data_IF_319982022021
#
_entry.id   IF_319982022021
#
_cell.length_a   1.000
_cell.length_b   1.000
_cell.length_c   1.000
_cell.angle_alpha   90.00
_cell.angle_beta   90.00
_cell.angle_gamma   90.00
#
_symmetry.space_group_name_H-M   'P 1'
#
loop_
_entity.id
_entity.type
_entity.pdbx_description
1 polymer ?
#
# COMPACT_ATOMS: atom_id res chain seq x y z
N UNK A 1 -10.27 6.88 -19.30
CA UNK A 1 -10.46 7.68 -18.48
C UNK A 1 -9.35 8.20 -17.47
N UNK A 2 -9.07 9.42 -17.61
CA UNK A 2 -8.14 10.20 -16.63
C UNK A 2 -9.00 10.75 -15.38
N UNK A 3 -8.53 10.01 -14.14
CA UNK A 3 -9.55 9.63 -13.05
C UNK A 3 -8.25 10.79 -11.64
N UNK A 4 -8.38 11.60 -11.43
CA UNK A 4 -7.21 11.91 -10.25
C UNK A 4 -8.05 11.40 -8.69
N UNK A 5 -6.75 11.40 -7.67
CA UNK A 5 -7.56 10.93 -6.53
C UNK A 5 -6.62 12.23 -5.54
N UNK A 6 -5.79 13.16 -6.22
CA UNK A 6 -5.25 13.89 -5.33
C UNK A 6 -5.98 14.32 -4.00
N UNK A 7 -5.34 14.76 -2.89
CA UNK A 7 -5.46 14.92 -1.37
C UNK A 7 -6.62 13.39 -0.72
N UNK A 8 -7.27 12.72 -1.85
CA UNK A 8 -7.41 10.97 -1.21
C UNK A 8 -6.50 9.94 -0.24
N UNK A 9 -6.57 9.38 0.51
CA UNK A 9 -6.29 8.48 1.20
C UNK A 9 -6.69 7.34 0.97
N UNK A 10 -6.31 6.37 0.19
CA UNK A 10 -6.72 4.82 0.27
C UNK A 10 -6.29 4.05 0.57
N UNK A 11 -6.85 2.89 1.27
CA UNK A 11 -6.48 1.88 2.22
C UNK A 11 -6.15 0.36 0.99
N UNK A 12 -5.46 -0.29 1.00
CA UNK A 12 -5.50 -1.49 -0.09
C UNK A 12 -4.81 -2.82 0.74
N UNK A 13 -5.57 -3.87 0.96
CA UNK A 13 -5.48 -4.77 1.52
C UNK A 13 -5.18 -6.06 0.77
N UNK A 14 -4.20 -7.24 1.50
CA UNK A 14 -3.67 -8.13 0.25
C UNK A 14 -2.58 -7.43 -0.54
N UNK A 15 -2.23 -6.39 -0.45
CA UNK A 15 -1.38 -5.42 -1.42
C UNK A 15 0.55 -6.24 -1.59
N UNK A 16 0.31 -7.12 -0.83
CA UNK A 16 1.65 -7.82 -1.24
C UNK A 16 2.03 -8.10 -2.48
N UNK A 17 0.89 -8.46 -3.20
CA UNK A 17 1.41 -9.34 -4.69
C UNK A 17 -0.10 -9.02 -5.48
N UNK A 18 0.24 -9.64 -6.77
CA UNK A 18 -1.12 -9.83 -7.73
C UNK A 18 -2.31 -8.51 -7.83
N UNK A 19 -3.59 -8.58 -7.54
CA UNK A 19 -4.72 -7.58 -7.99
C UNK A 19 -4.43 -6.47 -6.74
N UNK A 20 -3.77 -7.09 -5.33
CA UNK A 20 -3.62 -6.16 -4.79
C UNK A 20 -2.67 -5.04 -4.97
N UNK A 21 -1.72 -5.44 -4.98
CA UNK A 21 -0.48 -4.67 -5.73
C UNK A 21 -0.89 -3.60 -6.71
N UNK A 22 -1.48 -4.25 -7.92
CA UNK A 22 -2.02 -3.14 -8.96
C UNK A 22 -2.69 -2.54 -8.66
N UNK A 23 -3.65 -2.54 -7.70
CA UNK A 23 -4.76 -1.87 -7.26
C UNK A 23 -4.18 -0.84 -6.82
N UNK A 24 -2.97 -0.81 -6.10
CA UNK A 24 -2.50 -0.25 -4.99
C UNK A 24 -1.75 1.10 -6.15
N UNK A 25 -0.76 0.12 -6.79
CA UNK A 25 -0.11 1.10 -8.05
C UNK A 25 -0.83 2.51 -8.58
N UNK A 26 -1.95 1.46 -9.14
CA UNK A 26 -2.85 2.30 -9.98
C UNK A 26 -3.28 3.57 -8.99
N UNK A 27 -4.14 3.37 -7.85
CA UNK A 27 -4.39 4.50 -7.01
C UNK A 27 -3.54 5.49 -6.83
N UNK A 28 -2.02 5.12 -6.39
CA UNK A 28 -0.72 5.91 -6.17
C UNK A 28 -0.81 6.68 -7.80
N UNK A 29 -0.80 5.97 -8.86
CA UNK A 29 -0.71 6.86 -10.09
C UNK A 29 -1.67 8.01 -10.58
N UNK A 30 -3.04 7.42 -9.95
CA UNK A 30 -3.80 8.59 -9.94
C UNK A 30 -4.03 9.64 -8.83
N UNK A 31 -2.67 9.74 -7.78
CA UNK A 31 -2.15 10.53 -7.12
C UNK A 31 -2.97 10.45 -5.91
N UNK A 32 -3.31 9.53 -5.46
CA UNK A 32 -3.92 9.16 -3.88
C UNK A 32 -2.33 8.44 -3.03
N UNK A 33 -2.70 8.87 -1.92
CA UNK A 33 -2.00 8.83 -0.76
C UNK A 33 -2.45 7.01 -0.35
N UNK A 34 -1.38 5.84 -0.34
CA UNK A 34 -1.79 4.51 -0.54
C UNK A 34 -1.41 3.73 1.00
N UNK A 35 -2.69 3.78 1.72
CA UNK A 35 -1.44 2.70 2.52
C UNK A 35 -1.72 0.94 2.37
N UNK A 36 -0.65 0.58 2.33
CA UNK A 36 -0.81 -0.73 2.15
C UNK A 36 -0.80 -1.92 3.00
N UNK A 37 -1.56 -2.73 3.24
CA UNK A 37 -1.85 -4.13 4.48
C UNK A 37 -1.53 -5.72 3.58
N UNK A 38 -0.82 -5.99 4.38
CA UNK A 38 -0.34 -7.20 3.68
C UNK A 38 0.50 -8.06 4.80
N UNK A 39 0.70 -9.39 4.87
CA UNK A 39 1.24 -10.22 5.75
C UNK A 39 3.17 -10.66 5.29
N UNK A 40 3.33 -9.53 4.51
CA UNK A 40 4.80 -9.90 3.70
C UNK A 40 5.19 -8.25 3.72
N UNK A 41 5.14 -7.20 4.15
CA UNK A 41 5.35 -6.04 4.63
C UNK A 41 6.32 -5.41 4.34
N UNK A 42 7.43 -6.03 5.06
CA UNK A 42 8.84 -6.34 5.44
C UNK A 42 9.59 -6.40 3.85
N UNK A 43 9.11 -7.66 3.25
CA UNK A 43 9.63 -7.84 1.79
C UNK A 43 9.01 -6.56 0.91
N UNK A 44 8.09 -6.36 0.51
CA UNK A 44 7.47 -5.23 0.32
C UNK A 44 7.85 -3.98 -0.16
N UNK A 45 8.21 -3.46 1.28
CA UNK A 45 9.09 -2.44 1.56
C UNK A 45 10.24 -2.25 1.30
N UNK A 46 11.19 -3.92 1.24
CA UNK A 46 12.50 -3.54 0.95
C UNK A 46 12.73 -3.78 -0.91
N UNK A 47 11.90 -3.62 -1.81
CA UNK A 47 11.76 -3.79 -2.82
C UNK A 47 11.44 -1.96 -3.31
N UNK A 48 12.10 -1.85 -4.81
CA UNK A 48 11.40 -0.91 -5.77
C UNK A 48 10.28 -0.51 -5.80
N UNK A 49 9.22 -1.81 -5.46
CA UNK A 49 7.61 -1.64 -5.77
C UNK A 49 7.29 -1.28 -4.62
N UNK A 50 7.95 -0.28 -3.67
CA UNK A 50 7.67 0.48 -2.80
C UNK A 50 7.75 2.16 -2.73
N UNK A 51 8.76 2.39 -4.05
CA UNK A 51 9.10 3.64 -4.00
C UNK A 51 7.96 4.77 -4.50
N UNK A 52 6.62 4.25 -4.88
CA UNK A 52 5.63 4.68 -5.15
C UNK A 52 4.65 5.14 -3.60
N UNK A 53 5.06 4.41 -2.82
CA UNK A 53 4.21 4.57 -1.62
C UNK A 53 4.40 5.86 -0.95
N UNK A 54 3.90 7.09 -0.98
CA UNK A 54 4.24 8.12 -0.56
C UNK A 54 3.95 9.00 0.48
N UNK A 55 3.51 7.97 1.58
CA UNK A 55 2.73 7.87 2.53
C UNK A 55 3.43 7.48 3.60
N UNK A 56 2.95 7.14 5.02
CA UNK A 56 3.58 6.51 6.26
C UNK A 56 3.02 5.28 6.09
N UNK A 57 3.91 4.50 6.35
CA UNK A 57 4.18 2.91 6.79
C UNK A 57 3.19 2.67 8.14
N UNK A 58 2.24 2.54 8.44
CA UNK A 58 2.30 2.17 9.91
C UNK A 58 2.23 0.42 9.89
N UNK A 59 3.42 -0.06 10.68
CA UNK A 59 3.56 -1.67 11.24
C UNK A 59 2.00 -1.81 11.85
N UNK A 60 0.83 -2.37 11.63
CA UNK A 60 -0.19 -3.06 12.85
C UNK A 60 0.26 -4.84 12.75
N UNK A 61 1.04 -5.02 13.91
CA UNK A 61 1.30 -6.25 14.32
C UNK A 61 -0.38 -6.98 14.44
N UNK A 62 -1.24 -6.59 14.01
CA UNK A 62 -2.54 -7.23 14.53
C UNK A 62 -2.52 -8.26 15.47
N UNK A 63 -1.74 -7.97 16.59
CA UNK A 63 -2.16 -8.66 17.79
C UNK A 63 -0.55 -10.48 17.91
N UNK A 64 -0.24 -10.34 16.65
CA UNK A 64 0.80 -11.54 16.71
C UNK A 64 2.09 -11.58 18.02
N UNK A 65 2.56 -10.30 18.28
CA UNK A 65 3.88 -10.14 18.74
C UNK A 65 2.97 -10.18 20.16
N UNK A 66 1.79 -10.26 20.88
CA UNK A 66 1.04 -10.07 22.36
C UNK A 66 0.89 -12.02 22.69
N UNK A 67 1.22 -12.36 22.12
CA UNK A 67 1.44 -13.88 22.54
C UNK A 67 2.57 -14.82 22.08
#
# INVERSE_FOLDING_TARGET
MDIRLDDRVALVTGASSGIGKAAALALAEAGAHVVVQGHSHMVYLASDAADFVTGQIMFVDGGYSVW
#
